data_IF_874945177072
#
_entry.id   IF_874945177072
#
_cell.length_a   1.000
_cell.length_b   1.000
_cell.length_c   1.000
_cell.angle_alpha   90.00
_cell.angle_beta   90.00
_cell.angle_gamma   90.00
#
_symmetry.space_group_name_H-M   'P 1'
#
loop_
_entity.id
_entity.type
_entity.pdbx_description
1 polymer ?
#
# COMPACT_ATOMS: atom_id res chain seq x y z
N UNK A 1 2.94 14.88 -7.01
CA UNK A 1 2.43 13.86 -7.60
C UNK A 1 0.64 14.48 -6.79
N UNK A 2 -0.21 13.54 -7.43
CA UNK A 2 -1.64 14.46 -6.35
C UNK A 2 -2.44 13.16 -6.41
N UNK A 3 -3.54 13.11 -5.19
CA UNK A 3 -4.79 12.03 -5.20
C UNK A 3 -5.90 13.10 -4.80
N UNK A 4 -7.10 12.69 -5.11
CA UNK A 4 -8.22 13.32 -4.80
C UNK A 4 -8.65 12.18 -3.82
N UNK A 5 -8.89 12.68 -2.32
CA UNK A 5 -9.26 12.18 -1.28
C UNK A 5 -10.10 12.69 -0.82
N UNK A 6 -11.92 12.12 -0.20
CA UNK A 6 -12.98 13.03 0.28
C UNK A 6 -13.08 14.64 -0.16
N UNK A 7 -12.95 15.27 -1.05
CA UNK A 7 -12.85 16.39 -1.84
C UNK A 7 -11.89 17.03 -1.40
N UNK A 8 -10.67 16.39 -1.32
CA UNK A 8 -9.36 16.54 -0.72
C UNK A 8 -8.70 16.89 -2.07
N UNK A 9 -7.28 17.38 -2.50
CA UNK A 9 -6.62 17.16 -2.75
C UNK A 9 -4.71 17.14 -1.71
N UNK A 10 -4.37 15.94 -1.92
CA UNK A 10 -3.07 15.58 -1.03
C UNK A 10 -2.07 15.39 -2.05
N UNK A 11 -0.81 16.56 -2.14
CA UNK A 11 -0.12 16.56 -2.79
C UNK A 11 1.78 15.81 -2.01
N UNK A 12 2.09 15.44 -3.11
CA UNK A 12 3.37 14.42 -2.56
C UNK A 12 4.57 15.01 -4.01
N UNK A 13 5.81 14.99 -3.48
CA UNK A 13 7.42 15.31 -4.10
C UNK A 13 7.36 14.09 -5.40
N UNK A 14 7.54 14.13 -6.01
CA UNK A 14 8.11 13.25 -7.38
C UNK A 14 9.13 12.46 -6.24
N UNK A 15 8.97 11.09 -6.95
CA UNK A 15 9.96 10.29 -5.85
C UNK A 15 11.22 10.45 -5.57
N UNK A 16 11.36 10.21 -4.00
CA UNK A 16 12.24 8.32 -3.88
C UNK A 16 10.81 8.08 -2.85
N UNK A 17 9.88 6.90 -4.06
CA UNK A 17 9.40 5.53 -3.95
C UNK A 17 8.12 5.75 -1.86
N UNK A 18 8.79 6.54 -0.81
CA UNK A 18 8.22 6.78 0.12
C UNK A 18 6.57 7.41 -0.11
N UNK A 19 6.49 8.14 -0.69
CA UNK A 19 5.73 9.36 -0.95
C UNK A 19 4.06 8.67 -2.03
N UNK A 20 4.82 7.81 -2.65
CA UNK A 20 3.46 7.09 -3.27
C UNK A 20 2.79 6.21 -2.33
N UNK A 21 3.56 5.28 -1.65
CA UNK A 21 2.67 4.64 -0.54
C UNK A 21 2.18 5.56 0.16
N UNK A 22 2.75 6.42 0.70
CA UNK A 22 1.22 6.91 1.51
C UNK A 22 0.27 7.51 1.27
N UNK A 23 0.15 8.29 -0.22
CA UNK A 23 -0.74 8.33 -0.49
C UNK A 23 -1.40 7.24 -0.95
N UNK A 24 -1.35 6.12 -1.34
CA UNK A 24 -2.49 4.69 -1.95
C UNK A 24 -2.85 4.31 -0.18
N UNK A 25 -2.01 4.60 0.64
CA UNK A 25 -2.89 3.89 2.18
C UNK A 25 -3.64 5.24 2.23
N UNK A 26 -3.49 6.07 1.93
CA UNK A 26 -4.70 7.01 2.41
C UNK A 26 -6.09 7.00 1.90
N UNK A 27 -5.12 6.62 0.08
CA UNK A 27 -6.53 6.62 -0.97
C UNK A 27 -7.30 5.47 -0.88
N UNK A 28 -6.98 3.90 -0.17
CA UNK A 28 -7.52 3.03 0.37
C UNK A 28 -8.03 2.95 1.63
N UNK A 29 -7.36 3.43 2.42
CA UNK A 29 -8.50 3.59 3.68
C UNK A 29 -9.68 3.95 3.33
N UNK A 30 -9.38 5.58 2.87
CA UNK A 30 -10.68 6.51 2.44
C UNK A 30 -11.48 5.23 1.50
N UNK A 31 -11.66 4.38 1.26
CA UNK A 31 -12.42 3.30 0.77
C UNK A 31 -13.03 2.40 1.85
N UNK A 32 -12.41 2.25 2.32
CA UNK A 32 -13.25 1.06 3.50
C UNK A 32 -14.28 1.98 4.45
N UNK A 33 -14.03 3.04 4.49
CA UNK A 33 -15.45 3.53 4.78
C UNK A 33 -15.30 3.59 6.43
N UNK A 34 -14.36 3.23 6.83
CA UNK A 34 -14.32 3.55 8.19
C UNK A 34 -15.45 4.24 8.99
N UNK A 35 -16.36 4.00 9.87
CA UNK A 35 -17.46 4.83 10.66
C UNK A 35 -16.65 6.04 11.80
N UNK A 36 -15.82 5.75 12.90
CA UNK A 36 -15.00 6.03 13.10
C UNK A 36 -13.28 6.12 13.56
N UNK A 37 -12.66 7.37 13.56
CA UNK A 37 -11.63 7.42 14.09
C UNK A 37 -10.52 6.60 15.00
N UNK A 38 -11.51 5.81 15.75
CA UNK A 38 -10.58 5.10 16.91
C UNK A 38 -11.30 3.46 16.89
N UNK A 39 -10.48 3.13 17.37
CA UNK A 39 -10.82 1.72 18.20
C UNK A 39 -10.47 0.34 17.41
N UNK A 40 -11.42 -0.70 17.20
CA UNK A 40 -10.38 -2.03 16.38
C UNK A 40 -10.59 -1.74 14.52
N UNK A 41 -12.15 -1.42 14.01
CA UNK A 41 -12.03 -1.10 12.94
C UNK A 41 -11.30 0.06 12.30
N UNK A 42 -10.66 1.07 12.80
CA UNK A 42 -9.86 2.36 12.14
C UNK A 42 -8.34 1.17 12.32
N UNK A 43 -7.64 0.49 13.41
CA UNK A 43 -6.61 0.23 13.65
C UNK A 43 -6.32 -0.79 12.24
N UNK A 44 -7.62 -1.72 12.29
CA UNK A 44 -7.09 -2.84 11.26
C UNK A 44 -7.20 -2.46 9.92
N UNK A 45 -8.40 -1.89 9.76
CA UNK A 45 -8.21 -0.99 8.38
C UNK A 45 -7.15 -0.39 7.61
N UNK A 46 -6.52 0.47 8.62
CA UNK A 46 -5.57 1.40 8.31
C UNK A 46 -4.43 0.03 8.56
N UNK A 47 -3.84 -0.22 9.54
CA UNK A 47 -3.19 -1.45 8.97
C UNK A 47 -3.20 -1.96 7.61
N UNK A 48 -4.65 -2.63 7.19
CA UNK A 48 -4.25 -3.63 5.98
C UNK A 48 -4.09 -2.85 4.73
N UNK A 49 -4.37 -2.00 5.00
CA UNK A 49 -4.66 -0.15 3.77
C UNK A 49 -2.93 0.10 3.63
N UNK A 50 -2.31 0.10 4.24
CA UNK A 50 -0.79 -0.32 5.01
C UNK A 50 -0.07 -1.21 4.25
N UNK A 51 -0.56 -2.49 4.97
CA UNK A 51 0.14 -3.83 3.89
C UNK A 51 -0.21 -3.84 2.27
N UNK A 52 -1.61 -3.53 2.23
CA UNK A 52 -1.73 -3.64 0.44
C UNK A 52 -0.95 -2.53 0.00
N UNK A 53 -0.79 -1.39 0.48
CA UNK A 53 0.18 -0.32 0.07
C UNK A 53 1.82 -0.63 -0.10
N UNK A 54 2.25 -1.74 0.92
CA UNK A 54 3.55 -1.68 0.54
C UNK A 54 3.89 -3.27 -0.04
N UNK A 55 2.79 -3.86 0.01
CA UNK A 55 3.05 -4.87 -1.39
C UNK A 55 3.22 -4.36 -2.86
N UNK A 56 2.75 -3.45 -3.02
CA UNK A 56 2.86 -3.04 -4.45
C UNK A 56 4.11 -1.92 -4.15
N UNK A 57 4.48 -1.52 -3.68
CA UNK A 57 5.65 -0.60 -3.25
C UNK A 57 6.74 -1.48 -3.80
N UNK A 58 6.63 -2.62 -3.01
CA UNK A 58 7.99 -3.61 -2.86
C UNK A 58 7.82 -4.02 -4.11
N UNK A 59 6.83 -4.78 -4.54
CA UNK A 59 6.63 -5.59 -6.16
C UNK A 59 7.04 -4.41 -7.18
N UNK A 60 6.54 -3.22 -7.72
CA UNK A 60 6.36 -2.57 -8.73
C UNK A 60 7.42 -1.13 -8.68
N UNK A 61 7.47 -0.40 -7.26
CA UNK A 61 8.36 0.63 -7.04
C UNK A 61 9.96 0.71 -6.33
N UNK A 62 10.32 -0.95 -5.86
CA UNK A 62 11.31 -0.81 -5.56
C UNK A 62 12.84 -0.55 -6.54
N UNK A 63 12.61 -1.40 -7.29
CA UNK A 63 13.66 -0.59 -8.48
C UNK A 63 13.54 0.19 -9.31
N UNK A 64 14.44 1.47 -9.52
CA UNK A 64 14.07 2.15 -10.77
C UNK A 64 14.24 1.84 -12.11
N UNK A 65 15.37 0.90 -12.07
CA UNK A 65 15.64 -0.06 -13.57
C UNK A 65 14.54 -0.82 -13.78
N UNK A 66 13.63 -1.76 -13.07
CA UNK A 66 12.83 -2.71 -13.33
C UNK A 66 11.34 -1.81 -12.92
N UNK A 67 11.00 -0.78 -12.90
CA UNK A 67 9.94 -0.04 -13.29
C UNK A 67 9.04 -0.02 -13.89
N UNK A 68 8.32 -1.09 -14.50
CA UNK A 68 7.65 -1.35 -16.21
C UNK A 68 6.49 -0.31 -16.52
N UNK A 69 6.12 0.17 -15.29
CA UNK A 69 4.66 1.36 -15.37
C UNK A 69 4.78 2.42 -14.55
N UNK A 70 4.09 3.84 -14.78
CA UNK A 70 4.12 4.52 -14.36
C UNK A 70 3.81 4.19 -13.34
N UNK A 71 4.27 4.95 -11.85
CA UNK A 71 4.08 5.03 -10.57
C UNK A 71 2.47 5.67 -9.80
N UNK A 72 2.10 6.90 -11.08
CA UNK A 72 1.01 7.47 -10.82
C UNK A 72 -0.40 6.61 -11.03
N UNK A 73 0.16 5.36 -11.97
CA UNK A 73 -1.30 4.56 -12.26
C UNK A 73 -1.69 4.09 -11.09
N UNK A 74 -0.97 3.84 -10.14
CA UNK A 74 -1.27 2.92 -8.38
C UNK A 74 -2.43 4.33 -7.95
N UNK A 75 -2.38 5.43 -8.25
CA UNK A 75 -3.22 6.56 -7.81
C UNK A 75 -4.71 6.40 -8.44
N UNK A 76 -4.47 5.79 -9.35
CA UNK A 76 -6.58 5.40 -10.30
C UNK A 76 -7.72 5.36 -9.39
N UNK A 77 -8.43 6.36 -9.43
CA UNK A 77 -9.58 5.41 -8.77
C UNK A 77 -9.80 4.20 -8.82
N UNK A 78 -9.64 3.68 -10.33
CA UNK A 78 -10.39 2.12 -10.70
C UNK A 78 -9.65 0.72 -10.22
N UNK A 79 -8.06 1.60 -10.09
CA UNK A 79 -7.05 -0.05 -8.95
C UNK A 79 -7.40 0.28 -7.73
N UNK A 80 -7.50 1.60 -7.33
CA UNK A 80 -7.56 1.61 -6.22
C UNK A 80 -8.86 1.51 -5.15
N UNK A 81 -10.00 1.48 -5.73
CA UNK A 81 -11.05 0.52 -5.66
C UNK A 81 -10.91 -1.11 -5.85
N UNK A 82 -10.46 -1.64 -7.03
CA UNK A 82 -9.74 -2.87 -6.77
C UNK A 82 -9.51 -3.61 -5.66
N UNK A 83 -7.90 -3.03 -5.40
CA UNK A 83 -7.45 -2.77 -4.41
C UNK A 83 -7.65 -2.81 -2.84
N UNK A 84 -8.84 -2.17 -2.80
CA UNK A 84 -9.88 -2.19 -1.49
C UNK A 84 -10.36 -3.50 -1.34
N UNK A 85 -11.24 -3.71 -2.46
CA UNK A 85 -12.06 -4.81 -2.79
C UNK A 85 -11.08 -5.94 -2.60
N UNK A 86 -10.21 -6.36 -2.62
CA UNK A 86 -9.49 -7.25 -1.59
C UNK A 86 -8.56 -7.40 -0.94
N UNK A 87 -8.57 -6.42 0.10
CA UNK A 87 -8.75 -6.29 1.59
C UNK A 87 -10.41 -6.91 2.13
N UNK A 88 -9.84 -7.69 3.26
CA UNK A 88 -10.16 -8.69 4.02
C UNK A 88 -10.67 -7.83 5.15
N UNK A 89 -12.40 -7.92 5.99
CA UNK A 89 -12.46 -6.86 7.05
C UNK A 89 -12.46 -7.18 7.96
N UNK A 90 -12.41 -8.80 8.36
CA UNK A 90 -12.71 -9.66 9.60
C UNK A 90 -11.65 -10.40 9.49
N UNK A 91 -10.35 -10.52 8.44
CA UNK A 91 -9.20 -11.19 8.65
C UNK A 91 -8.07 -10.38 8.48
N UNK A 92 -6.88 -10.57 8.95
CA UNK A 92 -5.61 -9.41 8.88
C UNK A 92 -4.95 -10.35 8.03
N UNK A 93 -4.31 -9.92 7.05
CA UNK A 93 -3.32 -10.15 5.64
C UNK A 93 -2.15 -10.32 6.23
N UNK A 94 -1.33 -11.40 6.15
CA UNK A 94 -0.06 -11.90 6.68
C UNK A 94 0.81 -10.70 6.46
N UNK A 95 2.09 -10.47 7.54
CA UNK A 95 3.08 -9.61 7.40
C UNK A 95 3.99 -10.16 8.17
N UNK A 96 5.20 -10.07 7.16
CA UNK A 96 5.47 -9.73 5.82
C UNK A 96 6.30 -11.06 5.50
N UNK A 97 6.25 -11.41 4.10
CA UNK A 97 6.94 -12.03 2.86
C UNK A 97 8.46 -11.94 3.03
N UNK A 98 8.95 -11.63 4.25
CA UNK A 98 10.31 -11.44 4.71
C UNK A 98 11.26 -12.90 4.70
N UNK A 99 10.61 -14.01 4.96
CA UNK A 99 10.79 -15.23 5.12
C UNK A 99 11.53 -16.06 4.18
N UNK A 100 11.17 -15.48 2.63
CA UNK A 100 12.37 -16.32 1.47
C UNK A 100 13.72 -15.18 1.32
N UNK A 101 13.48 -14.14 1.91
CA UNK A 101 15.07 -13.63 1.73
C UNK A 101 15.77 -14.13 2.81
N UNK A 102 15.71 -14.01 4.05
CA UNK A 102 16.15 -14.26 5.34
C UNK A 102 16.61 -16.06 5.06
N UNK A 103 15.64 -16.88 3.98
CA UNK A 103 15.96 -18.33 4.08
C UNK A 103 17.51 -18.29 3.25
N UNK A 104 17.61 -17.51 2.82
CA UNK A 104 18.59 -17.92 1.68
C UNK A 104 19.75 -17.20 2.07
N UNK A 105 19.57 -16.27 2.97
CA UNK A 105 21.06 -15.64 3.86
C UNK A 105 21.70 -16.79 4.39
N UNK A 106 20.86 -17.77 4.93
CA UNK A 106 21.27 -18.99 5.74
C UNK A 106 22.03 -20.05 5.03
N UNK A 107 22.14 -20.03 3.98
CA UNK A 107 21.93 -20.88 3.32
C UNK A 107 23.51 -20.82 2.54
N UNK A 108 24.13 -20.12 2.35
CA UNK A 108 25.04 -19.83 1.35
C UNK A 108 26.51 -19.31 2.63
N UNK A 109 26.39 -19.60 3.41
CA UNK A 109 27.59 -19.52 4.17
C UNK A 109 27.86 -20.93 4.86
N UNK A 110 29.21 -22.12 4.50
CA UNK A 110 29.51 -22.86 4.39
C UNK A 110 30.64 -23.58 4.16
#
# INVERSE_FOLDING_TARGET
>A
MQLKVNGHALYNLPPPTQGLASLMILGLFSRLEVASAEGFDFVHAFGEATKCAFRVRDREIGDPAYMKCDPRTFLESSLLDQMAGSIDRGQAASWPEVGEMANSMVRGGG
#
